data_IF_042012871398
#
_entry.id   IF_042012871398
#
_cell.length_a   1.000
_cell.length_b   1.000
_cell.length_c   1.000
_cell.angle_alpha   90.00
_cell.angle_beta   90.00
_cell.angle_gamma   90.00
#
_symmetry.space_group_name_H-M   'P 1'
#
loop_
_entity.id
_entity.type
_entity.pdbx_description
1 polymer ?
#
# COMPACT_ATOMS: atom_id res chain seq x y z
N UNK A 1 2.02 -0.20 25.38
CA UNK A 1 2.13 1.41 24.44
C UNK A 1 1.69 1.74 23.37
N UNK A 2 1.78 0.87 22.23
CA UNK A 2 1.72 0.90 20.76
C UNK A 2 -0.13 1.23 20.81
N UNK A 3 -0.89 0.46 21.98
CA UNK A 3 -2.39 0.69 22.16
C UNK A 3 -2.52 1.87 22.33
N UNK A 4 -2.23 2.81 22.61
CA UNK A 4 -1.88 4.61 23.43
C UNK A 4 -2.04 5.32 21.87
N UNK A 5 -1.16 5.20 21.22
CA UNK A 5 -0.52 5.88 20.14
C UNK A 5 -1.89 5.47 19.09
N UNK A 6 -2.12 4.13 18.64
CA UNK A 6 -3.41 3.79 17.72
C UNK A 6 -4.67 4.55 17.70
N UNK A 7 -5.00 4.30 19.91
CA UNK A 7 -5.86 4.70 20.06
C UNK A 7 -6.00 6.36 19.46
N UNK A 8 -4.89 7.23 19.98
CA UNK A 8 -4.76 8.97 19.71
C UNK A 8 -4.69 9.06 18.23
N UNK A 9 -4.54 8.08 17.49
CA UNK A 9 -4.17 8.48 15.69
C UNK A 9 -6.25 8.52 15.63
N UNK A 10 -6.35 7.32 15.89
CA UNK A 10 -7.99 7.19 15.83
C UNK A 10 -9.04 8.14 16.04
N UNK A 11 -8.57 8.94 17.20
CA UNK A 11 -9.19 10.30 17.85
C UNK A 11 -9.77 11.39 17.24
N UNK A 12 -7.93 11.21 16.17
CA UNK A 12 -8.09 12.25 15.40
C UNK A 12 -8.35 11.86 13.72
N UNK A 13 -8.15 10.88 13.22
CA UNK A 13 -8.55 10.41 11.97
C UNK A 13 -8.96 8.74 12.48
N UNK A 14 -9.99 8.58 12.03
CA UNK A 14 -10.59 7.29 12.15
C UNK A 14 -9.57 6.34 10.77
N UNK A 15 -8.56 5.96 11.57
CA UNK A 15 -7.74 4.93 10.81
C UNK A 15 -8.43 3.31 10.87
N UNK A 16 -8.89 2.76 11.46
CA UNK A 16 -9.78 2.09 12.01
C UNK A 16 -10.87 1.35 11.15
N UNK A 17 -11.92 2.28 11.45
CA UNK A 17 -12.88 2.48 10.59
C UNK A 17 -12.67 2.84 9.12
N UNK A 18 -12.01 3.72 9.18
CA UNK A 18 -11.46 3.67 7.07
C UNK A 18 -10.91 2.74 6.88
N UNK A 19 -10.10 2.32 6.92
CA UNK A 19 -9.67 0.65 7.03
C UNK A 19 -10.65 -0.72 6.89
N UNK A 20 -11.17 -0.55 7.97
CA UNK A 20 -12.23 -1.58 7.50
C UNK A 20 -13.35 -1.00 6.34
N UNK A 21 -13.88 0.18 6.23
CA UNK A 21 -14.54 0.75 5.37
C UNK A 21 -14.10 0.23 3.21
N UNK A 22 -12.60 0.01 3.56
CA UNK A 22 -12.10 0.17 2.30
C UNK A 22 -11.42 -1.40 1.88
N UNK A 23 -11.03 -1.82 2.85
CA UNK A 23 -10.26 -3.18 2.87
C UNK A 23 -11.05 -4.51 3.61
N UNK A 24 -11.83 -4.39 4.42
CA UNK A 24 -12.59 -5.38 5.37
C UNK A 24 -13.83 -5.81 4.98
N UNK A 25 -14.59 -5.19 5.07
CA UNK A 25 -15.80 -4.71 4.59
C UNK A 25 -16.45 -4.78 3.13
N UNK A 26 -15.57 -4.46 2.17
CA UNK A 26 -15.59 -4.08 0.88
C UNK A 26 -16.27 -6.07 0.61
N UNK A 27 -17.57 -5.77 0.33
CA UNK A 27 -18.01 -7.56 -0.63
C UNK A 27 -17.73 -7.71 -1.81
N UNK A 28 -16.38 -8.40 -2.07
CA UNK A 28 -15.85 -9.09 -3.03
C UNK A 28 -16.72 -9.69 -3.47
N UNK A 29 -16.39 -9.41 -5.19
CA UNK A 29 -17.27 -10.29 -6.25
C UNK A 29 -17.20 -11.92 -6.12
N UNK A 30 -18.16 -13.20 -5.93
CA UNK A 30 -17.87 -15.00 -5.83
C UNK A 30 -17.35 -15.69 -6.58
N UNK A 31 -16.58 -14.92 -7.72
CA UNK A 31 -16.49 -15.47 -9.06
C UNK A 31 -15.35 -14.63 -10.00
N UNK A 32 -13.98 -14.13 -8.80
CA UNK A 32 -12.90 -13.78 -9.29
C UNK A 32 -11.86 -14.62 -10.14
N UNK A 33 -11.75 -14.18 -11.33
CA UNK A 33 -10.62 -15.20 -12.33
C UNK A 33 -8.95 -15.09 -12.13
N UNK A 34 -8.18 -15.49 -12.24
CA UNK A 34 -7.38 -15.60 -12.14
C UNK A 34 -6.50 -14.62 -12.61
N UNK A 35 -7.12 -13.66 -13.99
CA UNK A 35 -6.56 -12.34 -14.64
C UNK A 35 -6.60 -11.12 -13.79
N UNK A 36 -7.42 -11.32 -12.59
CA UNK A 36 -7.40 -10.48 -12.04
C UNK A 36 -5.93 -9.86 -10.74
N UNK A 37 -5.67 -11.17 -10.96
CA UNK A 37 -4.17 -10.99 -10.46
C UNK A 37 -3.12 -10.03 -10.63
N UNK A 38 -3.20 -9.70 -12.30
CA UNK A 38 -2.61 -8.38 -13.06
C UNK A 38 -2.53 -7.29 -12.42
N UNK A 39 -3.50 -6.70 -12.17
CA UNK A 39 -4.06 -5.45 -11.34
C UNK A 39 -3.03 -5.13 -10.13
N UNK A 40 -2.58 -6.93 -8.99
CA UNK A 40 -2.28 -6.32 -8.27
C UNK A 40 -0.39 -6.34 -8.61
N UNK A 41 -0.31 -7.08 -9.63
CA UNK A 41 1.19 -7.67 -10.52
C UNK A 41 1.84 -6.24 -10.69
N UNK A 42 1.04 -4.82 -11.86
CA UNK A 42 1.13 -3.84 -12.02
C UNK A 42 1.86 -3.02 -10.81
N UNK A 43 0.57 -3.24 -9.50
CA UNK A 43 1.06 -2.72 -8.35
C UNK A 43 2.64 -2.95 -7.51
N UNK A 44 2.81 -4.47 -7.96
CA UNK A 44 4.28 -4.88 -7.09
C UNK A 44 4.96 -4.32 -8.11
N UNK A 45 5.37 -4.50 -9.34
CA UNK A 45 6.25 -3.79 -10.51
C UNK A 45 6.63 -2.40 -10.41
N UNK A 46 5.36 -1.92 -10.05
CA UNK A 46 5.55 -0.12 -9.88
C UNK A 46 6.32 0.14 -8.31
N UNK A 47 6.03 -0.78 -7.24
CA UNK A 47 6.93 -0.48 -6.16
C UNK A 47 8.43 -0.72 -6.34
N UNK A 48 8.73 -1.98 -6.98
CA UNK A 48 9.92 -2.38 -7.69
C UNK A 48 10.97 -1.49 -8.41
N UNK A 49 9.90 -0.66 -9.40
CA UNK A 49 10.76 0.62 -10.21
C UNK A 49 11.27 1.60 -9.68
N UNK A 50 10.27 1.92 -8.22
CA UNK A 50 10.52 3.20 -7.56
C UNK A 50 11.47 2.73 -7.04
N UNK A 51 11.51 1.62 -6.45
CA UNK A 51 12.33 1.04 -5.34
C UNK A 51 14.30 1.04 -6.04
N UNK A 52 14.33 0.51 -7.29
CA UNK A 52 15.23 0.88 -8.36
C UNK A 52 15.62 1.93 -9.10
N UNK A 53 14.43 2.60 -9.17
CA UNK A 53 14.67 3.96 -9.74
C UNK A 53 15.72 4.66 -8.64
N UNK A 54 15.12 4.85 -7.55
CA UNK A 54 15.73 5.10 -6.46
C UNK A 54 16.87 5.55 -6.33
N UNK A 55 17.43 3.84 -6.19
CA UNK A 55 18.69 3.78 -6.32
C UNK A 55 19.67 4.41 -7.67
N UNK A 56 19.25 3.74 -8.79
CA UNK A 56 19.93 4.08 -9.67
C UNK A 56 19.78 5.98 -9.53
N UNK A 57 19.15 6.22 -9.35
CA UNK A 57 18.97 8.02 -9.36
C UNK A 57 19.74 8.54 -8.22
N UNK A 58 20.00 7.94 -7.16
CA UNK A 58 21.36 8.28 -6.29
C UNK A 58 22.43 7.46 -6.76
N UNK A 59 23.15 6.94 -7.43
CA UNK A 59 24.01 6.45 -8.06
C UNK A 59 24.37 7.44 -8.82
N UNK A 60 23.31 7.82 -9.67
CA UNK A 60 23.71 9.06 -10.74
C UNK A 60 23.96 10.26 -10.68
N UNK A 61 23.41 10.56 -9.13
CA UNK A 61 23.52 11.88 -8.67
C UNK A 61 25.14 12.29 -7.82
N UNK A 62 25.63 11.10 -7.09
CA UNK A 62 26.71 11.13 -6.55
C UNK A 62 28.12 10.68 -7.17
N UNK A 63 28.35 10.34 -8.87
CA UNK A 63 28.98 10.38 -10.30
C UNK A 63 29.51 11.40 -10.98
N UNK A 64 29.29 12.28 -9.68
CA UNK A 64 28.94 14.19 -10.59
C UNK A 64 29.95 14.77 -9.39
#
# INVERSE_FOLDING_TARGET
MFTRLLNWVDDRFPLTDTFERHLSKYPGPIGQNFWYLGGVLLIVVLVIQLISGFWVFNELCGHR
#
